data_IF_688442669082
#
_entry.id   IF_688442669082
#
_cell.length_a   1.000
_cell.length_b   1.000
_cell.length_c   1.000
_cell.angle_alpha   90.00
_cell.angle_beta   90.00
_cell.angle_gamma   90.00
#
_symmetry.space_group_name_H-M   'P 1'
#
loop_
_entity.id
_entity.type
_entity.pdbx_description
1 polymer ?
#
# COMPACT_ATOMS: atom_id res chain seq x y z
N UNK A 1 42.39 -6.99 -43.23
CA UNK A 1 42.96 -5.27 -43.31
C UNK A 1 41.57 -4.84 -42.07
N UNK A 2 41.50 -5.29 -41.14
CA UNK A 2 40.35 -5.35 -39.97
C UNK A 2 40.86 -4.06 -39.13
N UNK A 3 40.68 -2.82 -38.89
CA UNK A 3 41.57 -1.68 -37.83
C UNK A 3 39.85 -0.91 -38.00
N UNK A 4 39.48 -1.13 -37.41
CA UNK A 4 38.00 0.19 -36.67
C UNK A 4 38.04 -0.33 -35.46
N UNK A 5 38.74 -1.42 -34.71
CA UNK A 5 38.44 -1.56 -32.74
C UNK A 5 37.85 -0.84 -31.99
N UNK A 6 36.80 -0.97 -31.52
CA UNK A 6 36.86 -0.92 -29.77
C UNK A 6 37.30 0.29 -29.39
N UNK A 7 37.11 1.31 -30.15
CA UNK A 7 37.85 2.45 -29.15
C UNK A 7 36.50 3.67 -28.53
N UNK A 8 35.61 3.08 -27.95
CA UNK A 8 34.68 3.80 -27.55
C UNK A 8 35.04 4.11 -25.90
N UNK A 9 35.61 6.18 -26.04
CA UNK A 9 36.26 6.72 -25.27
C UNK A 9 35.76 5.94 -23.78
N UNK A 10 37.31 5.63 -23.07
CA UNK A 10 36.68 5.54 -21.77
C UNK A 10 37.08 7.01 -21.34
N UNK A 11 35.98 7.69 -21.28
CA UNK A 11 36.29 8.87 -20.08
C UNK A 11 36.74 8.43 -18.69
N UNK A 12 37.75 9.20 -18.22
CA UNK A 12 38.26 8.97 -16.99
C UNK A 12 37.07 9.13 -15.73
N UNK A 13 37.20 8.55 -15.30
CA UNK A 13 36.18 8.60 -14.02
C UNK A 13 34.87 7.69 -14.02
N UNK A 14 34.19 6.66 -14.95
CA UNK A 14 33.58 5.67 -14.63
C UNK A 14 33.78 4.47 -13.67
N UNK A 15 33.78 4.20 -12.42
CA UNK A 15 34.07 3.15 -12.13
C UNK A 15 33.73 1.80 -12.47
N UNK A 16 31.91 1.77 -12.92
CA UNK A 16 31.12 0.96 -13.18
C UNK A 16 29.92 1.56 -14.31
N UNK A 17 30.00 0.67 -14.95
CA UNK A 17 28.01 1.09 -15.59
C UNK A 17 26.78 0.86 -14.93
N UNK A 18 25.95 1.67 -14.79
CA UNK A 18 25.04 1.42 -13.69
C UNK A 18 24.22 0.40 -13.89
N UNK A 19 24.30 -0.28 -14.79
CA UNK A 19 23.58 -1.91 -15.26
C UNK A 19 24.71 -3.05 -14.22
N UNK A 20 26.08 -2.74 -14.42
CA UNK A 20 26.70 -3.71 -13.39
C UNK A 20 26.76 -3.31 -11.69
N UNK A 21 26.42 -2.08 -11.88
CA UNK A 21 26.65 -1.35 -10.52
C UNK A 21 25.82 -2.24 -8.90
N UNK A 22 26.67 -2.40 -8.31
CA UNK A 22 26.39 -3.29 -6.95
C UNK A 22 25.55 -2.33 -6.25
N UNK A 23 25.03 -1.26 -5.91
CA UNK A 23 24.19 -0.46 -5.54
C UNK A 23 22.88 -0.17 -6.54
N UNK A 24 22.99 -0.82 -7.90
CA UNK A 24 21.38 -0.69 -8.78
C UNK A 24 20.75 -1.71 -7.33
N UNK A 25 19.46 -1.43 -7.31
CA UNK A 25 18.88 -2.27 -6.56
C UNK A 25 18.24 -3.40 -7.28
N UNK A 26 18.26 -3.53 -9.30
CA UNK A 26 18.08 -5.14 -9.25
C UNK A 26 19.52 -5.82 -9.45
N UNK A 27 20.76 -5.54 -8.65
CA UNK A 27 21.49 -6.27 -8.59
C UNK A 27 21.69 -7.05 -6.76
N UNK A 28 20.86 -6.30 -6.39
CA UNK A 28 21.18 -6.86 -5.52
C UNK A 28 21.21 -8.47 -4.51
N UNK A 29 21.81 -8.71 -3.97
CA UNK A 29 21.50 -9.94 -3.31
C UNK A 29 20.21 -10.29 -2.62
N UNK A 30 19.54 -11.66 -3.07
CA UNK A 30 18.39 -12.39 -3.05
C UNK A 30 17.69 -11.81 -1.44
N UNK A 31 18.82 -11.71 -0.39
CA UNK A 31 18.40 -11.78 0.74
C UNK A 31 18.18 -10.07 1.38
N UNK A 32 18.84 -9.24 0.35
CA UNK A 32 18.70 -7.87 0.61
C UNK A 32 17.29 -7.36 0.17
N UNK A 33 16.93 -8.46 -1.32
CA UNK A 33 15.76 -7.95 -1.89
C UNK A 33 14.81 -8.91 -0.91
N UNK A 34 14.77 -9.65 -0.75
CA UNK A 34 13.92 -10.54 0.36
C UNK A 34 13.39 -9.63 1.02
N UNK A 35 14.34 -8.97 2.25
CA UNK A 35 14.94 -8.07 3.50
C UNK A 35 13.56 -6.86 3.17
N UNK A 36 13.66 -6.15 2.13
CA UNK A 36 13.68 -5.19 2.06
C UNK A 36 11.69 -5.15 1.31
N UNK A 37 11.62 -6.20 0.37
CA UNK A 37 10.25 -6.21 -0.18
C UNK A 37 9.46 -6.44 0.85
N UNK A 38 10.09 -7.58 1.81
CA UNK A 38 9.14 -8.14 3.20
C UNK A 38 8.41 -7.19 3.78
N UNK A 39 9.66 -6.08 4.28
CA UNK A 39 8.70 -5.14 4.94
C UNK A 39 8.51 -3.99 4.29
N UNK A 40 8.60 -3.76 3.15
CA UNK A 40 7.61 -2.93 2.19
C UNK A 40 6.07 -3.93 2.05
N UNK A 41 5.95 -5.48 1.99
CA UNK A 41 4.96 -6.03 2.22
C UNK A 41 4.35 -6.22 3.42
N UNK A 42 5.06 -6.24 4.76
CA UNK A 42 4.29 -6.02 5.85
C UNK A 42 3.79 -4.73 5.79
N UNK A 43 4.21 -3.77 5.26
CA UNK A 43 3.87 -2.34 5.74
C UNK A 43 2.21 -2.21 4.63
N UNK A 44 2.41 -2.76 3.35
CA UNK A 44 1.32 -2.91 2.51
C UNK A 44 -0.09 -3.67 2.97
N UNK A 45 0.52 -4.82 4.24
CA UNK A 45 -0.34 -5.62 4.76
C UNK A 45 -1.17 -4.59 6.23
N UNK A 46 -0.49 -4.26 6.70
CA UNK A 46 -0.82 -3.78 7.87
C UNK A 46 -1.78 -2.66 7.73
N UNK A 47 -1.42 -1.64 6.70
CA UNK A 47 -2.34 -0.58 6.54
C UNK A 47 -3.80 -0.69 6.19
N UNK A 48 -4.26 -1.65 5.48
CA UNK A 48 -5.54 -2.14 5.39
C UNK A 48 -6.48 -3.05 6.35
N UNK A 49 -5.06 -3.58 7.14
CA UNK A 49 -5.72 -4.31 8.18
C UNK A 49 -6.08 -2.98 9.46
N UNK A 50 -5.11 -1.76 9.71
CA UNK A 50 -5.79 -0.85 10.74
C UNK A 50 -6.94 -0.36 9.87
N UNK A 51 -7.70 -0.22 9.01
CA UNK A 51 -8.65 0.39 8.61
C UNK A 51 -9.62 -0.37 8.68
N UNK A 52 -9.74 -1.69 9.07
CA UNK A 52 -11.02 -2.77 9.34
C UNK A 52 -10.92 -2.89 10.91
N UNK A 53 -10.01 -3.01 11.48
CA UNK A 53 -9.89 -3.80 13.10
C UNK A 53 -10.97 -3.02 14.06
N UNK A 54 -11.11 -1.83 13.77
CA UNK A 54 -12.13 -1.34 14.59
C UNK A 54 -13.73 -1.67 14.48
N UNK A 55 -13.79 -2.43 13.09
CA UNK A 55 -15.19 -2.72 12.77
C UNK A 55 -16.16 -3.08 13.88
N UNK A 56 -15.43 -4.52 14.54
CA UNK A 56 -16.30 -5.07 15.65
C UNK A 56 -16.34 -4.28 17.09
N UNK A 57 -15.62 -3.09 16.80
CA UNK A 57 -15.61 -2.15 17.95
C UNK A 57 -16.30 -1.37 17.99
N UNK A 58 -17.11 -0.80 16.84
CA UNK A 58 -17.73 0.46 16.37
C UNK A 58 -18.91 0.24 17.49
N UNK A 59 -19.60 -1.03 18.62
CA UNK A 59 -20.70 -0.59 19.28
C UNK A 59 -20.30 -0.20 20.47
N UNK A 60 -19.02 -0.56 20.82
CA UNK A 60 -18.92 -0.07 22.13
C UNK A 60 -17.86 1.47 22.06
N UNK A 61 -17.30 1.97 20.51
CA UNK A 61 -16.94 3.23 20.31
C UNK A 61 -17.76 3.90 20.69
N UNK A 62 -19.46 4.22 19.65
CA UNK A 62 -20.77 4.60 19.73
C UNK A 62 -21.07 4.88 21.14
N UNK A 63 -20.99 3.91 22.21
CA UNK A 63 -21.53 3.93 24.12
C UNK A 63 -20.53 4.75 24.41
N UNK A 64 -18.86 4.68 24.41
CA UNK A 64 -18.35 5.49 24.66
C UNK A 64 -18.23 7.03 24.56
N UNK A 65 -18.55 7.10 23.48
CA UNK A 65 -18.37 8.82 22.32
C UNK A 65 -20.04 9.25 22.91
N UNK A 66 -20.68 8.67 23.24
CA UNK A 66 -22.57 9.00 23.01
C UNK A 66 -23.01 9.38 21.98
N UNK A 67 -22.56 8.60 20.93
CA UNK A 67 -22.86 8.86 19.12
C UNK A 67 -24.35 7.94 18.99
N UNK A 68 -25.56 8.66 18.60
CA UNK A 68 -26.66 8.10 18.42
C UNK A 68 -26.79 8.01 16.79
N UNK A 69 -26.37 9.19 15.95
CA UNK A 69 -26.27 9.26 14.66
C UNK A 69 -25.97 8.02 13.80
N UNK A 70 -26.40 6.81 12.99
CA UNK A 70 -25.73 6.32 12.21
C UNK A 70 -24.78 6.59 11.26
N UNK A 71 -25.15 7.49 10.33
CA UNK A 71 -24.02 8.27 9.51
C UNK A 71 -22.99 8.52 10.04
N UNK A 72 -22.65 8.94 11.16
CA UNK A 72 -21.47 9.67 12.10
C UNK A 72 -20.56 8.63 11.94
N UNK A 73 -21.60 6.65 12.68
CA UNK A 73 -20.65 5.95 13.28
C UNK A 73 -20.39 4.99 11.90
N UNK A 74 -21.20 5.15 10.74
CA UNK A 74 -20.50 4.49 9.50
C UNK A 74 -19.58 5.39 8.94
N UNK A 75 -19.46 6.77 8.85
CA UNK A 75 -18.22 7.37 8.57
C UNK A 75 -16.76 6.94 9.31
N UNK A 76 -16.60 6.49 10.45
CA UNK A 76 -15.58 6.35 11.55
C UNK A 76 -14.92 5.30 10.88
N UNK A 77 -15.92 4.32 10.20
CA UNK A 77 -15.00 2.89 9.24
C UNK A 77 -14.65 3.47 8.14
N UNK A 78 -15.36 4.48 7.19
CA UNK A 78 -15.19 4.77 5.86
C UNK A 78 -14.20 5.66 5.94
N UNK A 79 -14.02 6.84 6.71
CA UNK A 79 -13.17 7.78 6.49
C UNK A 79 -11.74 7.85 6.46
N UNK A 80 -11.23 6.13 6.97
CA UNK A 80 -9.91 5.83 6.93
C UNK A 80 -9.78 5.73 5.28
N UNK A 81 -10.66 5.04 4.90
CA UNK A 81 -10.39 4.39 3.19
C UNK A 81 -10.33 5.76 2.41
N UNK A 82 -11.15 6.87 2.53
CA UNK A 82 -11.64 8.12 2.31
C UNK A 82 -10.05 8.56 2.24
N UNK A 83 -9.41 8.68 3.16
CA UNK A 83 -7.94 9.16 3.52
C UNK A 83 -6.51 8.65 1.91
N UNK A 84 -7.24 7.01 1.98
CA UNK A 84 -6.29 6.68 0.97
C UNK A 84 -6.53 6.92 -0.39
N UNK A 85 -7.88 7.61 -0.70
CA UNK A 85 -7.96 8.55 -2.17
C UNK A 85 -7.10 9.77 -2.24
N UNK A 86 -7.31 10.74 -0.50
CA UNK A 86 -5.94 11.54 -1.05
C UNK A 86 -4.70 11.07 -1.13
N UNK A 87 -3.91 11.07 -0.31
CA UNK A 87 -2.55 10.32 0.68
C UNK A 87 -1.77 10.46 -0.75
N UNK A 88 -1.78 8.79 -1.69
CA UNK A 88 -1.42 8.93 -2.95
C UNK A 88 -0.65 10.03 -3.85
N UNK A 89 -1.88 11.02 -3.30
CA UNK A 89 -2.16 11.98 -4.54
C UNK A 89 -0.67 12.70 -4.00
N UNK A 90 -0.48 13.09 -2.84
CA UNK A 90 1.14 13.64 -2.62
C UNK A 90 2.10 12.83 -2.54
N UNK A 91 1.83 11.51 -1.73
CA UNK A 91 2.97 10.56 -1.24
C UNK A 91 3.63 9.84 -2.73
N UNK A 92 2.92 9.32 -3.55
CA UNK A 92 3.64 8.80 -4.72
C UNK A 92 4.25 9.77 -5.67
N UNK A 93 3.85 11.16 -5.93
CA UNK A 93 5.19 11.97 -6.44
C UNK A 93 6.65 11.98 -5.96
N UNK A 94 6.16 12.54 -4.61
CA UNK A 94 7.26 12.97 -3.73
C UNK A 94 8.08 12.21 -3.43
N UNK A 95 8.05 10.50 -3.73
CA UNK A 95 8.77 9.76 -3.95
C UNK A 95 9.25 9.41 -4.88
N UNK A 96 8.55 9.92 -6.00
CA UNK A 96 10.01 9.97 -7.18
C UNK A 96 10.50 10.94 -7.14
N UNK A 97 10.67 11.92 -6.29
CA UNK A 97 11.55 12.96 -6.25
C UNK A 97 12.54 12.79 -5.23
N UNK A 98 12.21 12.80 -4.14
CA UNK A 98 13.30 12.54 -3.01
C UNK A 98 13.42 11.07 -2.33
N UNK A 99 13.11 10.19 -3.24
CA UNK A 99 12.88 8.69 -3.16
C UNK A 99 12.44 7.91 -2.09
N UNK A 100 12.38 6.53 -2.19
CA UNK A 100 11.23 5.72 -1.95
C UNK A 100 11.33 5.54 0.03
N UNK A 101 12.73 5.15 0.11
CA UNK A 101 12.72 5.49 1.55
C UNK A 101 12.61 6.21 2.53
N UNK A 102 12.77 7.47 2.08
CA UNK A 102 12.57 8.74 3.02
C UNK A 102 10.78 8.77 3.08
N UNK A 103 10.38 8.90 1.86
CA UNK A 103 8.28 8.83 2.16
C UNK A 103 7.69 7.80 2.80
N UNK A 104 8.32 6.20 2.62
CA UNK A 104 7.93 5.31 3.65
C UNK A 104 8.08 5.61 5.16
N UNK A 105 8.94 6.33 5.06
CA UNK A 105 9.33 6.28 6.93
C UNK A 105 8.31 7.90 6.91
N UNK A 106 8.21 9.07 6.39
CA UNK A 106 7.40 9.71 6.81
C UNK A 106 6.08 8.90 6.86
N UNK A 107 5.11 8.48 5.97
CA UNK A 107 4.08 7.98 6.11
C UNK A 107 3.75 7.20 7.14
N UNK A 108 4.91 6.09 7.31
CA UNK A 108 4.96 5.37 8.82
C UNK A 108 5.18 6.25 10.02
N UNK A 109 5.47 7.21 10.49
CA UNK A 109 5.92 8.26 11.21
C UNK A 109 4.92 8.59 11.72
N UNK A 110 4.04 9.50 10.35
CA UNK A 110 3.09 10.03 10.59
C UNK A 110 1.67 9.29 10.63
N UNK A 111 1.39 8.46 10.14
CA UNK A 111 0.78 7.50 10.40
C UNK A 111 0.43 6.74 11.93
N UNK A 112 1.82 6.38 12.34
CA UNK A 112 2.04 5.93 13.63
C UNK A 112 1.37 6.64 14.90
N UNK A 113 1.89 8.02 14.39
CA UNK A 113 1.77 9.07 15.53
C UNK A 113 0.06 9.73 15.36
N UNK A 114 -0.47 9.37 14.22
CA UNK A 114 -2.01 9.53 14.45
C UNK A 114 -2.73 8.25 14.66
N UNK A 115 -2.47 7.28 14.58
CA UNK A 115 -2.52 5.77 15.46
C UNK A 115 -2.61 5.73 16.82
N UNK A 116 -1.90 6.52 17.15
CA UNK A 116 -1.94 6.66 18.41
C UNK A 116 -2.90 7.80 18.82
N UNK A 117 -2.77 8.69 18.49
CA UNK A 117 -3.84 9.86 18.49
C UNK A 117 -5.55 9.31 18.48
N UNK A 118 -5.93 8.29 17.60
CA UNK A 118 -6.86 7.69 17.43
C UNK A 118 -7.31 7.13 18.63
N UNK A 119 -6.53 6.13 19.51
CA UNK A 119 -6.16 5.70 20.71
C UNK A 119 -6.71 6.58 21.35
N UNK A 120 -6.04 7.68 21.78
CA UNK A 120 -6.52 8.87 22.54
C UNK A 120 -7.65 9.65 22.36
N UNK A 121 -8.12 9.49 21.00
CA UNK A 121 -9.21 10.68 21.20
C UNK A 121 -9.98 10.69 21.82
N UNK A 122 -10.70 11.80 22.66
CA UNK A 122 -11.44 12.25 23.73
C UNK A 122 -12.64 12.54 23.52
N UNK A 123 -12.99 12.49 22.24
CA UNK A 123 -14.56 12.62 21.30
C UNK A 123 -14.36 12.07 20.05
N UNK A 124 -15.19 11.58 19.06
CA UNK A 124 -15.77 11.18 18.13
C UNK A 124 -14.89 12.38 16.54
N UNK A 125 -14.78 13.60 16.90
CA UNK A 125 -14.75 14.34 15.60
C UNK A 125 -13.58 14.48 16.06
N UNK A 126 -12.54 14.31 16.59
CA UNK A 126 -11.30 14.13 17.07
C UNK A 126 -10.38 12.79 16.51
N UNK A 127 -11.38 11.98 16.74
CA UNK A 127 -10.86 10.37 16.15
C UNK A 127 -11.53 10.35 14.84
N UNK A 128 -12.61 10.91 14.36
CA UNK A 128 -12.30 10.92 12.43
C UNK A 128 -11.66 11.89 11.92
N UNK A 129 -11.26 12.62 12.53
CA UNK A 129 -9.90 13.54 11.96
C UNK A 129 -8.31 12.86 12.20
N UNK A 130 -8.47 12.38 12.87
CA UNK A 130 -7.23 10.99 13.54
C UNK A 130 -6.62 10.04 12.20
N UNK A 131 -8.33 9.22 12.18
CA UNK A 131 -8.77 8.42 11.42
C UNK A 131 -8.25 8.62 9.71
N UNK A 132 -8.49 9.84 9.31
CA UNK A 132 -8.33 10.37 8.08
C UNK A 132 -6.84 10.77 7.83
N UNK A 133 -6.02 11.34 8.63
CA UNK A 133 -4.67 11.30 8.45
C UNK A 133 -3.98 10.45 8.83
N UNK A 134 -4.42 9.70 9.65
CA UNK A 134 -3.68 8.04 9.51
C UNK A 134 -4.14 7.33 8.09
N UNK A 135 -5.43 7.19 7.87
CA UNK A 135 -5.25 6.72 6.49
C UNK A 135 -4.77 7.22 4.92
N UNK A 136 -4.80 8.39 5.37
CA UNK A 136 -3.84 9.16 4.08
C UNK A 136 -2.71 8.89 3.78
N UNK A 137 -1.67 9.29 5.32
CA UNK A 137 -0.64 8.87 5.10
C UNK A 137 -0.28 7.40 5.17
N UNK A 138 -1.54 6.59 5.58
CA UNK A 138 -1.48 4.81 5.74
C UNK A 138 -0.91 4.29 3.99
N UNK A 139 -1.82 5.28 2.90
CA UNK A 139 -1.28 4.99 1.67
C UNK A 139 -0.61 4.95 1.19
N UNK A 140 0.55 5.48 1.61
CA UNK A 140 1.88 5.23 1.54
C UNK A 140 2.43 4.00 1.16
N UNK A 141 2.80 3.08 1.71
CA UNK A 141 3.06 1.63 1.65
C UNK A 141 2.51 0.94 0.73
N UNK A 142 1.42 1.64 0.08
CA UNK A 142 0.56 0.79 -0.79
C UNK A 142 1.06 1.23 -2.52
N UNK A 143 0.89 2.29 -2.12
CA UNK A 143 1.55 3.29 -3.73
C UNK A 143 3.25 2.92 -4.03
N UNK A 144 3.52 3.50 -2.94
CA UNK A 144 4.99 3.52 -3.10
C UNK A 144 6.03 1.96 -3.21
N UNK A 145 5.12 0.68 -2.45
CA UNK A 145 5.27 -0.38 -2.48
C UNK A 145 5.19 -1.32 -3.80
N UNK A 146 4.79 -0.97 -4.73
CA UNK A 146 4.68 -1.34 -6.42
C UNK A 146 5.64 -0.60 -6.65
N UNK A 147 5.66 0.36 -6.63
CA UNK A 147 7.04 1.45 -7.17
C UNK A 147 8.85 0.73 -6.59
N UNK A 148 8.75 0.28 -5.74
CA UNK A 148 9.83 -0.34 -5.18
C UNK A 148 9.75 -1.45 -5.30
N UNK A 149 8.85 -2.66 -5.50
CA UNK A 149 8.66 -3.49 -5.95
C UNK A 149 9.28 -3.78 -8.11
N UNK A 150 8.94 -2.71 -8.26
CA UNK A 150 9.33 -2.32 -10.11
C UNK A 150 10.86 -2.14 -9.93
N UNK A 151 11.08 -1.01 -8.86
CA UNK A 151 12.56 -0.28 -8.55
C UNK A 151 14.14 -1.91 -8.55
N UNK A 152 13.24 -3.22 -7.77
CA UNK A 152 14.32 -3.94 -7.77
C UNK A 152 14.35 -5.68 -8.65
N UNK A 153 13.59 -5.86 -8.81
CA UNK A 153 12.15 -7.27 -9.59
C UNK A 153 12.56 -6.39 -11.14
N UNK A 154 13.51 -7.85 -12.34
CA UNK A 154 12.95 -7.58 -12.96
C UNK A 154 11.77 -7.85 -13.74
N UNK A 155 11.46 -7.20 -15.10
CA UNK A 155 10.46 -7.03 -15.43
C UNK A 155 8.93 -8.62 -15.58
N UNK A 156 10.00 -9.26 -15.92
CA UNK A 156 9.99 -11.38 -16.23
C UNK A 156 9.03 -11.77 -15.03
N UNK A 157 9.51 -11.32 -13.97
CA UNK A 157 9.00 -11.67 -12.70
C UNK A 157 8.60 -10.60 -11.62
N UNK A 158 8.46 -9.94 -11.87
CA UNK A 158 7.34 -8.53 -11.55
C UNK A 158 6.00 -8.87 -10.75
N UNK A 159 5.62 -9.38 -12.02
CA UNK A 159 4.25 -9.55 -11.94
C UNK A 159 3.66 -10.63 -10.48
N UNK A 160 4.36 -11.48 -10.58
CA UNK A 160 4.32 -12.52 -9.58
C UNK A 160 4.62 -12.10 -7.97
N UNK A 161 5.81 -11.03 -8.12
CA UNK A 161 5.63 -10.47 -6.86
C UNK A 161 5.28 -9.64 -6.72
N UNK A 162 4.38 -8.51 -7.42
CA UNK A 162 3.57 -7.38 -7.02
C UNK A 162 1.84 -9.11 -6.85
N UNK A 163 1.65 -9.66 -7.39
CA UNK A 163 0.53 -10.74 -6.93
C UNK A 163 0.64 -11.14 -5.28
N UNK A 164 1.81 -11.27 -5.12
CA UNK A 164 2.21 -11.98 -3.10
C UNK A 164 1.94 -10.79 -2.95
N UNK A 165 2.56 -9.58 -3.12
CA UNK A 165 2.10 -8.06 -2.47
C UNK A 165 0.77 -7.64 -2.08
N UNK A 166 -0.10 -7.63 -3.24
CA UNK A 166 -1.70 -7.72 -3.34
C UNK A 166 -2.16 -8.48 -2.58
N UNK A 167 -2.18 -9.98 -2.61
CA UNK A 167 -2.51 -10.54 -1.88
C UNK A 167 -2.77 -10.22 0.06
N UNK A 168 -1.08 -9.89 0.29
CA UNK A 168 -0.82 -9.82 1.83
C UNK A 168 -2.33 -8.20 1.97
N UNK A 169 -2.30 -7.48 1.26
CA UNK A 169 -2.94 -5.90 1.20
C UNK A 169 -4.54 -6.59 1.50
N UNK A 170 -4.73 -7.06 0.29
CA UNK A 170 -6.13 -7.60 0.67
C UNK A 170 -6.85 -8.78 1.71
N UNK A 171 -5.38 -9.79 2.46
CA UNK A 171 -5.77 -10.48 3.63
C UNK A 171 -6.07 -9.38 4.97
N UNK A 172 -5.36 -8.34 4.95
CA UNK A 172 -5.81 -7.47 6.32
C UNK A 172 -7.14 -7.01 6.57
N UNK A 173 -7.91 -6.68 5.42
CA UNK A 173 -9.34 -6.34 5.81
C UNK A 173 -10.46 -7.59 6.01
N UNK A 174 -9.87 -8.50 6.23
CA UNK A 174 -10.25 -9.76 6.47
C UNK A 174 -9.82 -10.87 8.06
N UNK A 175 -8.89 -10.40 8.25
CA UNK A 175 -7.57 -10.65 9.28
C UNK A 175 -8.14 -9.59 10.90
N UNK A 176 -8.04 -8.24 9.89
CA UNK A 176 -8.72 -7.15 10.81
C UNK A 176 -9.56 -7.32 11.84
N UNK A 177 -11.09 -7.56 11.33
CA UNK A 177 -12.80 -8.09 12.03
C UNK A 177 -12.21 -8.76 13.17
N UNK A 178 -11.32 -10.25 13.16
CA UNK A 178 -11.14 -11.03 13.87
C UNK A 178 -10.25 -10.34 14.64
N UNK A 179 -9.15 -9.68 14.48
CA UNK A 179 -8.04 -9.70 15.89
C UNK A 179 -9.22 -8.50 16.51
N UNK A 180 -9.79 -7.64 15.71
CA UNK A 180 -10.89 -6.59 16.11
C UNK A 180 -12.04 -6.38 17.04
N UNK A 181 -12.44 -8.43 17.02
CA UNK A 181 -13.81 -8.27 18.01
C UNK A 181 -12.89 -8.99 19.30
N UNK A 182 -11.72 -10.11 19.14
CA UNK A 182 -11.35 -10.50 20.75
C UNK A 182 -10.99 -9.29 21.03
N UNK A 183 -9.62 -8.28 20.82
CA UNK A 183 -9.49 -7.60 21.31
C UNK A 183 -10.18 -6.19 22.09
N UNK A 184 -11.17 -6.02 21.12
CA UNK A 184 -11.87 -5.00 21.46
C UNK A 184 -13.16 -5.35 22.89
N UNK A 185 -13.44 -6.51 22.73
CA UNK A 185 -14.07 -7.24 23.72
C UNK A 185 -13.50 -7.55 25.24
N UNK A 186 -12.05 -7.66 24.83
CA UNK A 186 -11.38 -8.15 26.31
C UNK A 186 -10.86 -7.05 26.97
N UNK A 187 -10.32 -6.06 25.90
CA UNK A 187 -9.51 -5.06 26.47
C UNK A 187 -10.21 -3.54 26.18
N UNK A 188 -11.28 -3.54 25.48
CA UNK A 188 -12.30 -2.75 25.06
C UNK A 188 -11.36 -1.74 23.52
N UNK A 189 -12.53 -1.27 22.70
CA UNK A 189 -12.30 -0.72 21.54
C UNK A 189 -10.86 0.29 21.30
N UNK A 190 -10.16 1.02 22.36
CA UNK A 190 -9.26 1.49 22.19
C UNK A 190 -7.31 0.93 22.08
N UNK A 191 -8.00 -0.12 22.59
CA UNK A 191 -6.80 -1.15 22.55
C UNK A 191 -6.41 -2.00 21.01
N UNK A 192 -7.57 -1.77 20.55
CA UNK A 192 -7.47 -2.29 18.67
C UNK A 192 -6.16 -1.58 18.31
N UNK A 193 -5.97 0.45 18.78
CA UNK A 193 -5.13 0.98 17.84
C UNK A 193 -4.14 0.94 18.60
N UNK A 194 -3.81 0.83 20.19
CA UNK A 194 -2.97 0.49 20.83
C UNK A 194 -2.05 -0.77 19.93
N UNK A 195 -2.12 -2.15 20.37
CA UNK A 195 -1.87 -3.20 19.38
C UNK A 195 -1.57 -3.06 18.05
N UNK A 196 -2.32 -1.94 17.03
CA UNK A 196 -1.61 -1.71 15.96
C UNK A 196 -0.63 -0.44 16.15
N UNK A 197 -0.71 0.07 16.63
CA UNK A 197 0.54 1.40 17.13
C UNK A 197 1.67 0.65 17.46
N UNK A 198 1.66 -0.37 18.26
CA UNK A 198 2.83 -1.26 18.89
C UNK A 198 3.38 -2.42 17.13
N UNK A 199 2.78 -2.58 16.99
CA UNK A 199 3.20 -3.29 15.81
C UNK A 199 3.71 -2.84 14.43
N UNK A 200 3.09 -1.21 14.02
CA UNK A 200 3.53 -0.31 13.39
C UNK A 200 4.76 0.37 13.57
N UNK A 201 4.72 0.57 14.85
CA UNK A 201 5.66 1.24 15.70
C UNK A 201 7.27 0.31 15.51
N UNK A 202 7.21 -0.77 15.65
CA UNK A 202 8.24 -1.79 15.15
C UNK A 202 8.43 -2.28 13.62
N UNK A 203 7.73 -1.88 12.89
CA UNK A 203 7.70 -2.41 11.72
C UNK A 203 8.41 -0.74 11.27
N UNK A 204 8.13 0.63 11.79
CA UNK A 204 8.46 2.09 11.48
C UNK A 204 10.00 1.66 11.88
N UNK A 205 10.49 1.30 13.33
CA UNK A 205 11.90 1.32 13.58
C UNK A 205 12.61 0.09 12.77
N UNK A 206 11.96 -0.88 12.17
CA UNK A 206 12.76 -1.78 10.78
C UNK A 206 12.91 -1.44 9.70
N UNK A 207 12.19 -0.47 9.44
CA UNK A 207 12.78 0.72 7.86
C UNK A 207 13.56 1.25 8.32
N UNK A 208 13.69 2.09 9.43
CA UNK A 208 14.63 3.17 9.90
C UNK A 208 15.90 2.16 9.53
N UNK A 209 15.85 1.26 10.19
CA UNK A 209 17.20 0.19 10.44
C UNK A 209 17.50 -0.29 8.91
N UNK A 210 16.45 -1.09 8.20
CA UNK A 210 17.04 -2.38 7.17
C UNK A 210 16.37 -2.12 6.25
N UNK A 211 15.56 -0.87 5.98
CA UNK A 211 15.30 -0.16 4.50
C UNK A 211 16.10 0.36 3.96
N UNK A 212 16.63 -0.20 2.50
CA UNK A 212 17.53 0.70 1.77
C UNK A 212 16.93 1.05 0.61
N UNK A 213 17.69 2.25 0.25
CA UNK A 213 16.99 3.14 -1.30
C UNK A 213 16.59 2.14 -1.98
N UNK A 214 15.58 2.27 -2.89
CA UNK A 214 15.41 1.31 -4.77
C UNK A 214 15.42 2.65 -5.36
N UNK A 215 15.25 3.75 -5.25
CA UNK A 215 15.02 4.60 -6.04
C UNK A 215 16.12 4.82 -7.05
N UNK A 216 16.15 4.29 -8.24
CA UNK A 216 16.95 4.29 -8.97
C UNK A 216 17.97 5.71 -9.88
N UNK A 217 17.26 6.92 -10.04
CA UNK A 217 17.45 8.43 -9.41
C UNK A 217 17.93 9.18 -8.25
N UNK A 218 17.48 8.88 -6.91
CA UNK A 218 17.89 8.94 -5.76
C UNK A 218 19.21 8.38 -5.71
N UNK A 219 19.55 6.89 -6.08
CA UNK A 219 20.78 6.60 -5.85
C UNK A 219 21.65 7.36 -6.50
N UNK A 220 21.79 7.13 -7.70
CA UNK A 220 22.49 8.03 -8.86
C UNK A 220 22.84 9.60 -8.35
N UNK A 221 21.85 10.22 -7.90
CA UNK A 221 21.82 11.78 -7.60
C UNK A 221 23.00 11.93 -5.89
N UNK A 222 23.02 10.83 -5.77
CA UNK A 222 23.59 10.42 -4.26
C UNK A 222 25.21 10.29 -4.28
N UNK A 223 25.54 9.57 -5.46
CA UNK A 223 26.90 9.43 -6.37
C UNK A 223 27.43 10.44 -6.67
N UNK A 224 26.83 11.33 -7.52
CA UNK A 224 27.24 12.64 -8.67
C UNK A 224 27.41 13.46 -7.66
N UNK A 225 26.56 13.81 -6.13
CA UNK A 225 27.14 14.48 -4.94
C UNK A 225 28.84 14.33 -4.45
N UNK A 226 28.90 13.07 -4.32
CA UNK A 226 30.20 12.48 -4.14
C UNK A 226 31.50 12.45 -4.73
N UNK A 227 31.11 13.00 -6.34
CA UNK A 227 32.05 12.78 -6.98
C UNK A 227 32.36 14.12 -7.72
N UNK A 228 33.50 14.59 -8.18
CA UNK A 228 33.66 15.70 -9.27
C UNK A 228 32.99 15.23 -10.40
N UNK A 229 31.90 15.39 -10.77
CA UNK A 229 31.38 14.74 -12.07
C UNK A 229 30.22 15.99 -12.38
N UNK A 230 30.64 16.17 -13.81
CA UNK A 230 29.80 16.63 -14.84
C UNK A 230 28.35 16.19 -15.61
N UNK A 231 28.35 15.18 -14.67
CA UNK A 231 26.82 14.55 -15.28
C UNK A 231 25.45 15.31 -15.31
N UNK A 232 24.51 15.81 -16.16
CA UNK A 232 23.42 16.62 -16.49
C UNK A 232 23.10 16.49 -14.96
N UNK A 233 23.17 17.59 -14.18
CA UNK A 233 22.46 17.42 -13.28
C UNK A 233 21.10 17.93 -13.50
N UNK A 234 20.32 16.80 -13.73
CA UNK A 234 18.89 16.86 -13.61
C UNK A 234 18.08 17.16 -12.61
N UNK A 235 18.18 18.90 -12.78
CA UNK A 235 17.80 19.70 -11.59
C UNK A 235 16.19 18.71 -11.12
N UNK A 236 16.27 18.18 -9.89
CA UNK A 236 15.16 17.89 -9.39
C UNK A 236 14.10 18.82 -9.90
N UNK A 237 12.62 18.12 -10.09
CA UNK A 237 11.72 18.45 -11.20
C UNK A 237 11.08 19.50 -9.68
N UNK A 238 11.12 20.38 -10.32
CA UNK A 238 10.26 21.62 -9.13
C UNK A 238 9.00 20.54 -8.90
N UNK A 239 9.32 20.71 -7.72
CA UNK A 239 7.78 19.80 -6.61
C UNK A 239 6.42 20.16 -7.20
N UNK A 240 6.47 21.37 -7.38
CA UNK A 240 5.03 22.12 -8.15
C UNK A 240 4.85 21.01 -9.44
N UNK A 241 5.68 21.33 -10.33
CA UNK A 241 5.74 20.91 -11.51
C UNK A 241 5.62 18.97 -11.79
N UNK A 242 6.03 18.62 -10.33
CA UNK A 242 5.98 16.92 -10.64
C UNK A 242 4.70 16.66 -9.86
N UNK A 243 4.16 17.34 -8.58
CA UNK A 243 2.81 17.22 -8.27
C UNK A 243 1.61 17.67 -9.36
N UNK A 244 1.90 18.63 -9.65
CA UNK A 244 1.03 18.90 -11.17
C UNK A 244 0.80 17.78 -12.07
N UNK A 245 2.17 16.90 -12.75
CA UNK A 245 2.07 16.08 -13.74
C UNK A 245 1.64 15.21 -13.11
N UNK A 246 1.35 14.21 -11.78
CA UNK A 246 1.55 13.20 -11.51
C UNK A 246 0.00 13.25 -10.88
N UNK A 247 -0.70 14.40 -10.49
CA UNK A 247 -2.28 14.52 -10.58
C UNK A 247 -2.85 14.41 -12.17
N UNK A 248 -2.13 15.30 -12.79
CA UNK A 248 -2.82 15.42 -13.96
C UNK A 248 -3.07 14.50 -15.30
N UNK A 249 -1.86 13.47 -15.06
CA UNK A 249 -1.67 12.50 -15.77
C UNK A 249 -3.00 11.29 -15.67
N UNK A 250 -3.23 10.75 -14.26
CA UNK A 250 -4.21 9.57 -14.16
C UNK A 250 -5.54 10.07 -14.21
N UNK A 251 -5.94 12.01 -13.83
CA UNK A 251 -6.88 12.27 -13.87
C UNK A 251 -7.36 12.64 -15.59
N UNK A 252 -6.88 12.64 -16.05
CA UNK A 252 -6.93 13.04 -17.67
C UNK A 252 -6.74 11.03 -18.43
N UNK A 253 -6.04 10.32 -17.81
CA UNK A 253 -6.68 8.90 -18.25
C UNK A 253 -7.81 8.13 -18.10
N UNK A 254 -8.49 8.98 -16.32
CA UNK A 254 -9.40 8.78 -16.25
C UNK A 254 -10.72 9.25 -16.80
N UNK A 255 -10.56 10.12 -17.16
CA UNK A 255 -11.49 10.88 -17.84
C UNK A 255 -11.71 10.40 -19.59
N UNK A 256 -10.58 10.57 -20.50
CA UNK A 256 -10.23 10.12 -21.08
C UNK A 256 -10.09 8.73 -22.15
N UNK A 257 -10.01 7.94 -21.11
CA UNK A 257 -9.91 6.44 -21.91
C UNK A 257 -10.86 5.32 -21.08
N UNK A 258 -11.85 5.25 -21.54
CA UNK A 258 -12.85 4.61 -21.33
C UNK A 258 -12.70 3.30 -20.73
N UNK A 259 -11.57 2.82 -20.70
CA UNK A 259 -11.53 1.48 -20.69
C UNK A 259 -10.89 1.25 -19.01
N UNK A 260 -10.00 2.66 -18.59
CA UNK A 260 -9.51 3.17 -16.78
C UNK A 260 -10.74 3.54 -16.70
N UNK A 261 -11.88 4.33 -16.81
CA UNK A 261 -12.64 4.62 -15.83
C UNK A 261 -13.69 3.25 -15.96
N UNK A 262 -13.76 2.75 -16.81
CA UNK A 262 -14.76 1.38 -16.69
C UNK A 262 -14.30 0.49 -15.57
N UNK A 263 -12.64 0.06 -15.97
CA UNK A 263 -11.87 -0.45 -14.61
C UNK A 263 -12.13 0.16 -12.85
N UNK A 264 -11.87 1.42 -13.14
CA UNK A 264 -12.03 2.21 -11.88
C UNK A 264 -13.56 2.26 -11.24
N UNK A 265 -14.42 2.66 -12.23
CA UNK A 265 -16.10 2.51 -11.57
C UNK A 265 -16.05 0.81 -10.58
N UNK A 266 -15.65 -0.08 -11.91
CA UNK A 266 -15.96 -1.66 -11.13
C UNK A 266 -15.04 -1.69 -9.81
N UNK A 267 -14.09 -1.44 -9.85
CA UNK A 267 -13.51 -1.26 -8.35
C UNK A 267 -13.79 -0.60 -7.13
N UNK A 268 -14.20 0.72 -7.46
CA UNK A 268 -14.90 1.64 -6.87
C UNK A 268 -16.12 0.97 -6.12
N UNK A 269 -17.08 0.22 -7.09
CA UNK A 269 -17.99 -0.83 -7.08
C UNK A 269 -17.69 -1.57 -5.99
N UNK A 270 -16.85 -2.81 -6.16
CA UNK A 270 -16.50 -3.36 -5.36
C UNK A 270 -15.58 -3.03 -3.86
N UNK A 271 -14.94 -2.50 -3.55
CA UNK A 271 -14.54 -1.48 -2.45
C UNK A 271 -15.60 -0.86 -1.94
N UNK A 272 -16.65 -0.32 -2.47
CA UNK A 272 -18.23 0.10 -1.73
C UNK A 272 -18.79 -1.03 -1.34
N UNK A 273 -19.18 -1.94 -1.97
CA UNK A 273 -19.89 -3.15 -1.59
C UNK A 273 -19.07 -3.94 -0.05
N UNK A 274 -17.60 -4.10 -0.16
CA UNK A 274 -16.84 -4.06 0.72
C UNK A 274 -16.94 -3.58 2.05
N UNK A 275 -17.20 -2.32 1.93
CA UNK A 275 -17.18 -1.31 3.27
C UNK A 275 -18.80 -1.28 3.87
N UNK A 276 -19.48 -1.01 2.98
CA UNK A 276 -21.28 -1.56 3.14
C UNK A 276 -21.60 -3.05 3.85
N UNK A 277 -20.59 -3.90 3.57
CA UNK A 277 -20.47 -4.97 4.42
C UNK A 277 -20.02 -4.79 5.75
N UNK A 278 -19.08 -3.94 6.03
CA UNK A 278 -18.32 -4.05 7.02
C UNK A 278 -19.28 -2.71 8.04
N UNK A 279 -20.04 -2.15 7.69
CA UNK A 279 -20.67 -1.07 8.16
C UNK A 279 -22.50 -2.07 8.55
N UNK A 280 -23.03 -3.01 7.68
CA UNK A 280 -23.86 -3.45 8.09
C UNK A 280 -23.80 -4.53 8.77
N UNK A 281 -22.81 -5.45 8.88
CA UNK A 281 -22.54 -6.77 9.46
C UNK A 281 -22.31 -5.90 10.74
N UNK A 282 -21.75 -4.78 11.61
CA UNK A 282 -21.33 -4.20 12.63
C UNK A 282 -22.85 -3.82 13.22
N UNK A 283 -24.08 -3.97 12.68
CA UNK A 283 -24.79 -3.30 13.20
C UNK A 283 -26.06 -4.09 13.15
N UNK A 284 -26.13 -4.92 11.99
CA UNK A 284 -27.37 -5.97 12.28
C UNK A 284 -26.77 -6.81 13.40
N UNK A 285 -26.00 -7.50 13.14
CA UNK A 285 -25.52 -9.10 13.54
C UNK A 285 -26.19 -8.74 15.35
N UNK A 286 -25.62 -7.97 15.57
CA UNK A 286 -26.21 -7.11 17.22
C UNK A 286 -27.04 -7.39 17.71
N UNK A 287 -27.72 -6.06 16.65
CA UNK A 287 -28.95 -5.86 17.23
C UNK A 287 -30.10 -6.89 16.62
N UNK A 288 -30.43 -7.41 15.70
CA UNK A 288 -30.86 -8.33 15.13
C UNK A 288 -30.77 -10.03 15.32
N UNK A 289 -29.66 -10.50 15.05
CA UNK A 289 -29.06 -11.36 15.59
C UNK A 289 -28.56 -12.16 17.21
N UNK A 290 -28.24 -10.93 18.02
CA UNK A 290 -27.84 -10.95 19.55
C UNK A 290 -26.44 -11.56 19.31
N UNK A 291 -25.73 -11.31 18.35
CA UNK A 291 -24.11 -11.26 18.53
C UNK A 291 -23.57 -10.41 19.55
N UNK A 292 -22.27 -11.49 19.89
CA UNK A 292 -21.30 -10.79 21.15
C UNK A 292 -20.15 -10.51 19.75
N UNK A 293 -19.05 -9.24 20.29
CA UNK A 293 -18.59 -8.87 19.71
C UNK A 293 -17.28 -9.53 19.46
N UNK A 294 -17.22 -10.90 20.07
CA UNK A 294 -16.05 -12.04 19.74
C UNK A 294 -16.54 -12.75 18.26
N UNK A 295 -17.39 -13.20 18.48
CA UNK A 295 -18.80 -13.48 17.32
C UNK A 295 -18.43 -13.16 16.36
N UNK A 296 -18.98 -11.38 16.47
CA UNK A 296 -18.76 -10.58 15.08
C UNK A 296 -17.70 -10.06 14.04
N UNK A 297 -16.39 -10.45 14.96
CA UNK A 297 -15.18 -10.68 14.51
C UNK A 297 -15.29 -11.48 13.71
N UNK A 298 -15.47 -12.84 13.86
CA UNK A 298 -15.61 -14.14 13.39
C UNK A 298 -16.44 -14.26 11.95
N UNK A 299 -17.47 -13.05 12.14
CA UNK A 299 -18.87 -13.15 10.55
C UNK A 299 -17.86 -12.59 9.58
N UNK A 300 -16.82 -11.75 9.46
CA UNK A 300 -15.70 -11.17 8.74
C UNK A 300 -14.98 -12.39 7.73
N UNK A 301 -14.67 -13.50 8.27
CA UNK A 301 -14.01 -15.07 7.65
C UNK A 301 -14.85 -15.33 6.40
N UNK A 302 -15.95 -15.08 6.41
CA UNK A 302 -16.57 -15.07 5.11
C UNK A 302 -16.39 -14.60 3.84
N UNK A 303 -16.05 -13.23 3.97
CA UNK A 303 -15.23 -12.46 3.20
C UNK A 303 -14.37 -13.06 2.53
N UNK A 304 -12.93 -13.41 4.08
CA UNK A 304 -11.89 -14.27 3.60
C UNK A 304 -11.87 -15.66 2.65
N UNK A 305 -12.72 -16.42 2.99
CA UNK A 305 -13.13 -17.24 2.34
C UNK A 305 -13.62 -17.15 0.79
N UNK A 306 -14.28 -16.34 0.47
CA UNK A 306 -14.76 -16.00 -0.76
C UNK A 306 -13.47 -14.86 -1.52
N UNK A 307 -12.81 -14.29 -1.02
CA UNK A 307 -11.61 -13.95 -1.45
C UNK A 307 -10.40 -15.32 -2.08
N UNK A 308 -10.48 -15.83 -0.84
CA UNK A 308 -9.52 -17.44 -1.17
C UNK A 308 -10.03 -17.96 -2.54
N UNK A 309 -11.50 -18.17 -2.47
CA UNK A 309 -12.13 -19.21 -3.48
C UNK A 309 -11.50 -18.09 -4.60
N UNK A 310 -12.06 -16.54 -5.20
CA UNK A 310 -11.45 -15.87 -6.26
C UNK A 310 -10.51 -15.92 -6.78
N UNK A 311 -9.24 -15.97 -5.47
CA UNK A 311 -8.37 -16.14 -5.83
C UNK A 311 -7.62 -17.69 -6.57
N UNK A 312 -7.93 -18.43 -6.32
CA UNK A 312 -7.95 -20.10 -7.02
C UNK A 312 -8.71 -19.47 -8.02
N UNK A 313 -9.78 -19.64 -8.15
CA UNK A 313 -10.77 -19.54 -9.33
C UNK A 313 -10.03 -18.46 -10.73
N UNK A 314 -9.85 -17.44 -10.21
CA UNK A 314 -9.12 -16.40 -11.10
C UNK A 314 -7.36 -17.07 -11.14
N UNK A 315 -7.14 -17.61 -10.52
CA UNK A 315 -5.46 -17.92 -11.29
C UNK A 315 -5.68 -19.22 -12.03
N UNK A 316 -6.59 -20.05 -11.64
CA UNK A 316 -6.20 -21.25 -12.72
C UNK A 316 -7.67 -20.74 -13.39
N UNK A 317 -8.59 -20.10 -14.04
CA UNK A 317 -8.51 -19.68 -15.16
C UNK A 317 -7.88 -18.88 -15.73
N UNK A 318 -7.04 -18.07 -15.75
CA UNK A 318 -5.98 -17.08 -15.69
C UNK A 318 -4.78 -18.21 -16.65
N UNK A 319 -4.59 -19.33 -15.49
CA UNK A 319 -3.64 -20.11 -16.50
C UNK A 319 -4.47 -20.62 -17.84
N UNK A 320 -5.37 -21.04 -17.42
CA UNK A 320 -6.23 -21.79 -18.24
C UNK A 320 -6.39 -21.46 -19.64
N UNK A 321 -6.78 -19.68 -19.50
CA UNK A 321 -7.18 -18.72 -20.66
C UNK A 321 -5.72 -18.36 -21.26
N UNK A 322 -4.17 -18.39 -21.03
CA UNK A 322 -3.15 -17.90 -21.26
C UNK A 322 -2.63 -19.30 -22.03
N UNK A 323 -2.86 -20.54 -21.54
CA UNK A 323 -2.45 -21.56 -22.15
C UNK A 323 -3.45 -22.16 -23.62
N UNK A 324 -4.41 -21.64 -23.06
CA UNK A 324 -5.45 -21.89 -24.66
C UNK A 324 -5.26 -20.76 -25.84
N UNK A 325 -4.89 -19.69 -25.54
CA UNK A 325 -4.43 -18.12 -26.37
C UNK A 325 -3.02 -18.73 -26.63
N UNK A 326 -2.14 -19.37 -25.85
CA UNK A 326 -0.92 -19.83 -26.41
C UNK A 326 -0.49 -20.67 -27.07
N UNK A 327 -1.47 -21.81 -27.46
CA UNK A 327 -2.22 -22.99 -28.21
C UNK A 327 -2.50 -22.80 -29.63
N UNK A 328 -3.13 -21.33 -29.75
CA UNK A 328 -4.05 -20.63 -30.74
C UNK A 328 -3.07 -19.94 -31.52
N UNK A 329 -2.29 -18.99 -31.07
CA UNK A 329 -1.53 -17.70 -31.50
C UNK A 329 -0.25 -18.15 -31.08
N UNK A 330 0.44 -19.23 -30.88
CA UNK A 330 1.71 -19.73 -31.34
C UNK A 330 2.91 -18.96 -30.58
N UNK A 331 2.29 -18.08 -29.85
CA UNK A 331 3.26 -17.29 -29.15
C UNK A 331 2.67 -16.35 -27.79
N UNK A 332 3.69 -16.67 -26.78
CA UNK A 332 3.13 -16.72 -25.60
C UNK A 332 3.27 -14.78 -25.36
N UNK A 333 2.55 -14.19 -25.62
CA UNK A 333 2.57 -12.83 -25.31
C UNK A 333 2.05 -12.47 -23.73
N UNK A 334 3.09 -11.75 -22.92
CA UNK A 334 2.55 -11.06 -21.63
C UNK A 334 1.79 -9.87 -21.75
N UNK A 335 0.76 -10.16 -21.13
CA UNK A 335 -0.15 -8.81 -20.90
C UNK A 335 0.23 -7.71 -20.82
#
# INVERSE_FOLDING_TARGET
MSTESDAEKQQPGFPIPWERDPNNPQNWSLWRKALNLGIVSILGFITPLESSVIVPGVPLLKEDFHETRPPVTSLVVSIFVLGFAFGPVLLSPLSELYGRRLLLNISNVVTLGFSIGSALAPNIATFIVFRFIAGSFGAGPMNIGGGSIADQIELSKRGFVMSIFFTGYFLGPVIGPVIGGFVAKDLGWRWVFWIMAIFKGFMTIATFLFLAESHHPTIQRKRAKGTDDPTPNKEAPKVGQALFRALMRPMRMLIRSPIVTGLSLYLALIYGYLYLLFTTFSTIFPEQYGFKIDVLGLAFLGVGVGCIVALVVLSWLSDWLQDHLTKKDGESKPE
#
